data_IF_810850426720
#
_entry.id   IF_810850426720
#
_cell.length_a   1.000
_cell.length_b   1.000
_cell.length_c   1.000
_cell.angle_alpha   90.00
_cell.angle_beta   90.00
_cell.angle_gamma   90.00
#
_symmetry.space_group_name_H-M   'P 1'
#
loop_
_entity.id
_entity.type
_entity.pdbx_description
1 polymer ?
#
# COMPACT_ATOMS: atom_id res chain seq x y z
N UNK A 1 31.01 -3.96 -36.52
CA UNK A 1 30.59 -4.63 -35.16
C UNK A 1 29.60 -5.53 -34.79
N UNK A 2 30.03 -6.81 -34.14
CA UNK A 2 29.59 -7.49 -33.66
C UNK A 2 27.78 -7.82 -33.69
N UNK A 3 27.05 -8.19 -34.55
CA UNK A 3 25.32 -8.36 -34.24
C UNK A 3 24.95 -7.74 -33.24
N UNK A 4 25.31 -8.54 -32.20
CA UNK A 4 25.06 -8.73 -30.41
C UNK A 4 24.89 -7.39 -30.71
N UNK A 5 25.96 -6.28 -30.05
CA UNK A 5 26.01 -5.22 -29.62
C UNK A 5 25.30 -3.92 -30.47
N UNK A 6 24.86 -4.45 -31.68
CA UNK A 6 23.94 -3.30 -32.42
C UNK A 6 22.96 -3.68 -31.81
N UNK A 7 22.17 -4.85 -31.38
CA UNK A 7 20.99 -5.21 -31.00
C UNK A 7 20.76 -4.65 -29.72
N UNK A 8 21.26 -4.53 -28.93
CA UNK A 8 21.88 -4.27 -27.38
C UNK A 8 21.12 -2.65 -27.90
N UNK A 9 22.44 -2.35 -28.42
CA UNK A 9 22.01 -0.70 -28.35
C UNK A 9 20.66 -0.18 -28.73
N UNK A 10 20.20 -0.71 -29.75
CA UNK A 10 18.66 -0.84 -30.12
C UNK A 10 17.55 -0.88 -29.06
N UNK A 11 17.96 -1.94 -28.24
CA UNK A 11 16.85 -2.03 -26.66
C UNK A 11 16.97 -1.34 -26.13
N UNK A 12 18.62 -0.63 -26.06
CA UNK A 12 18.62 0.63 -25.02
C UNK A 12 17.85 1.71 -25.25
N UNK A 13 18.16 1.71 -26.41
CA UNK A 13 17.60 3.20 -26.99
C UNK A 13 16.17 3.35 -27.00
N UNK A 14 15.44 2.20 -27.21
CA UNK A 14 13.82 1.58 -26.96
C UNK A 14 13.80 1.94 -26.10
N UNK A 15 13.92 1.19 -25.24
CA UNK A 15 14.24 1.23 -23.32
C UNK A 15 13.98 2.84 -22.45
N UNK A 16 15.25 3.71 -23.35
CA UNK A 16 15.07 4.79 -22.79
C UNK A 16 14.15 5.77 -23.60
N UNK A 17 13.35 5.58 -24.30
CA UNK A 17 11.96 6.23 -25.13
C UNK A 17 10.82 5.79 -24.42
N UNK A 18 11.32 4.45 -24.50
CA UNK A 18 9.68 4.26 -22.93
C UNK A 18 9.95 4.45 -21.82
N UNK A 19 11.16 5.07 -21.24
CA UNK A 19 11.09 5.29 -19.87
C UNK A 19 10.98 7.01 -20.39
N UNK A 20 11.18 7.51 -21.09
CA UNK A 20 10.64 8.89 -21.13
C UNK A 20 9.41 9.33 -21.67
N UNK A 21 8.52 8.48 -22.47
CA UNK A 21 6.89 8.38 -23.23
C UNK A 21 6.72 8.27 -21.55
N UNK A 22 6.78 7.30 -20.41
CA UNK A 22 6.67 6.75 -19.78
C UNK A 22 6.10 8.28 -18.60
N UNK A 23 7.14 9.04 -18.48
CA UNK A 23 7.09 10.41 -18.12
C UNK A 23 6.26 11.14 -18.32
N UNK A 24 5.83 11.38 -19.52
CA UNK A 24 4.83 12.10 -19.96
C UNK A 24 3.22 11.95 -19.93
N UNK A 25 3.54 10.82 -20.31
CA UNK A 25 1.81 9.79 -20.01
C UNK A 25 1.86 8.38 -19.19
N UNK A 26 0.79 8.66 -18.05
CA UNK A 26 1.08 7.63 -17.16
C UNK A 26 -0.13 5.95 -18.00
N UNK A 27 0.75 6.03 -18.87
CA UNK A 27 0.00 4.63 -19.78
C UNK A 27 0.15 3.09 -18.55
N UNK A 28 -1.11 2.98 -18.23
CA UNK A 28 -1.91 1.84 -17.33
C UNK A 28 -1.83 0.90 -18.47
N UNK A 29 -1.12 0.61 -19.47
CA UNK A 29 -2.19 0.06 -20.59
C UNK A 29 -2.17 -2.02 -20.24
N UNK A 30 -1.50 -2.63 -19.40
CA UNK A 30 -1.43 -4.06 -18.96
C UNK A 30 -0.93 -4.52 -17.79
N UNK A 31 -2.08 -4.05 -16.98
CA UNK A 31 -2.35 -5.11 -15.49
C UNK A 31 -2.69 -6.32 -16.03
N UNK A 32 -2.35 -7.49 -15.78
CA UNK A 32 -2.91 -8.51 -16.14
C UNK A 32 -3.31 -9.25 -14.78
N UNK A 33 -4.31 -9.42 -14.02
CA UNK A 33 -4.86 -9.47 -13.08
C UNK A 33 -4.45 -10.56 -12.54
N UNK A 34 -3.82 -11.81 -13.12
CA UNK A 34 -3.26 -12.83 -13.38
C UNK A 34 -1.96 -12.93 -12.52
N UNK A 35 -1.50 -11.79 -12.46
CA UNK A 35 -0.06 -11.49 -11.55
C UNK A 35 -0.53 -10.74 -10.35
N UNK A 36 -1.67 -10.01 -10.15
CA UNK A 36 -1.89 -9.48 -9.39
C UNK A 36 -2.39 -10.56 -8.09
N UNK A 37 -2.72 -11.49 -8.64
CA UNK A 37 -3.52 -12.60 -7.79
C UNK A 37 -1.95 -13.48 -7.14
N UNK A 38 -1.33 -13.90 -8.07
CA UNK A 38 0.04 -14.75 -7.79
C UNK A 38 0.74 -13.56 -6.39
N UNK A 39 0.94 -12.37 -6.81
CA UNK A 39 1.13 -11.51 -5.83
C UNK A 39 0.61 -11.41 -4.00
N UNK A 40 -0.94 -11.64 -4.26
CA UNK A 40 -1.46 -11.71 -3.34
C UNK A 40 -1.21 -13.12 -2.65
N UNK A 41 -1.20 -14.12 -3.50
CA UNK A 41 -1.00 -15.35 -2.85
C UNK A 41 0.33 -15.37 -2.18
N UNK A 42 1.42 -14.85 -3.14
CA UNK A 42 2.93 -15.19 -2.69
C UNK A 42 2.29 -13.90 -1.17
N UNK A 43 1.90 -13.18 -0.94
CA UNK A 43 2.17 -11.89 -0.10
C UNK A 43 1.60 -12.83 1.15
N UNK A 44 0.40 -13.49 0.70
CA UNK A 44 -0.48 -14.41 1.82
C UNK A 44 0.45 -15.53 2.56
N UNK A 45 1.40 -16.06 1.79
CA UNK A 45 2.05 -17.03 2.33
C UNK A 45 3.13 -16.36 3.10
N UNK A 46 3.79 -15.46 3.23
CA UNK A 46 5.07 -14.62 4.23
C UNK A 46 4.62 -14.01 4.71
N UNK A 47 3.05 -13.82 4.69
CA UNK A 47 2.57 -13.11 5.87
C UNK A 47 2.88 -13.39 7.03
N UNK A 48 3.76 -12.73 7.38
CA UNK A 48 4.18 -13.18 9.42
C UNK A 48 2.85 -12.89 10.12
N UNK A 49 2.40 -13.55 10.87
CA UNK A 49 1.23 -13.45 11.57
C UNK A 49 1.29 -11.93 12.61
N UNK A 50 -0.15 -11.02 12.45
CA UNK A 50 0.22 -9.70 12.74
C UNK A 50 0.24 -9.94 14.28
N UNK A 51 1.07 -10.03 15.04
CA UNK A 51 1.36 -9.32 16.33
C UNK A 51 0.44 -8.50 16.80
N UNK A 52 -0.21 -8.64 17.94
CA UNK A 52 -1.26 -7.53 18.41
C UNK A 52 -0.45 -6.74 18.97
N UNK A 53 -0.27 -5.09 18.63
CA UNK A 53 0.22 -3.98 19.09
C UNK A 53 -0.94 -3.96 20.32
N UNK A 54 -0.45 -3.99 22.17
CA UNK A 54 -1.47 -4.03 23.01
C UNK A 54 -0.97 -2.65 23.71
N UNK A 55 0.03 -1.49 22.92
CA UNK A 55 0.03 -0.20 23.23
C UNK A 55 -1.16 0.36 22.89
N UNK A 56 -2.01 0.23 21.67
CA UNK A 56 -2.65 0.85 21.16
C UNK A 56 -3.99 0.06 21.24
N UNK A 57 -5.33 0.80 21.85
CA UNK A 57 -6.50 -0.02 21.99
C UNK A 57 -7.57 0.79 21.59
N UNK A 58 -8.52 0.08 20.35
CA UNK A 58 -9.49 0.66 19.23
C UNK A 58 -10.78 0.67 19.95
N UNK A 59 -11.52 2.09 20.34
CA UNK A 59 -12.43 1.64 20.72
C UNK A 59 -14.15 2.20 19.89
N UNK A 60 -14.71 1.06 19.25
CA UNK A 60 -15.61 1.47 18.45
C UNK A 60 -17.00 2.38 19.14
N UNK A 61 -16.84 3.90 18.49
CA UNK A 61 -18.25 4.50 18.90
C UNK A 61 -19.10 4.39 18.31
N UNK A 62 -19.13 3.55 17.31
CA UNK A 62 -20.62 3.04 16.11
C UNK A 62 -21.54 4.69 16.16
N UNK A 63 -22.77 4.46 16.36
CA UNK A 63 -23.48 5.43 16.79
C UNK A 63 -23.73 6.29 18.18
N UNK A 64 -22.73 5.71 18.48
CA UNK A 64 -23.49 7.05 20.30
C UNK A 64 -23.37 7.88 20.19
N UNK A 65 -24.20 9.22 21.00
CA UNK A 65 -24.38 10.40 20.42
C UNK A 65 -22.88 10.80 21.19
N UNK A 66 -22.90 12.28 20.74
CA UNK A 66 -21.73 13.08 21.58
C UNK A 66 -21.89 13.32 23.32
N UNK A 67 -22.97 13.08 23.89
CA UNK A 67 -22.92 12.86 25.07
C UNK A 67 -22.46 11.38 25.56
N UNK A 68 -23.28 10.57 24.81
CA UNK A 68 -22.67 8.97 25.49
C UNK A 68 -20.87 8.86 25.51
N UNK A 69 -20.64 9.35 24.29
CA UNK A 69 -19.00 9.42 23.87
C UNK A 69 -18.40 10.30 24.87
N UNK A 70 -18.96 11.65 25.70
CA UNK A 70 -18.45 12.26 26.62
C UNK A 70 -17.91 11.70 27.47
N UNK A 71 -19.41 10.94 28.54
CA UNK A 71 -19.60 9.97 29.64
C UNK A 71 -18.22 8.91 29.84
N UNK A 72 -17.73 8.01 28.70
CA UNK A 72 -17.44 7.38 28.18
C UNK A 72 -15.46 7.90 28.06
N UNK A 73 -15.58 9.38 27.68
CA UNK A 73 -14.29 9.94 27.65
C UNK A 73 -13.35 9.88 29.48
N UNK A 74 -14.83 10.67 30.24
CA UNK A 74 -14.82 10.84 31.51
C UNK A 74 -14.48 9.28 32.35
N UNK A 75 -15.17 8.15 31.88
CA UNK A 75 -14.75 6.74 32.59
C UNK A 75 -13.65 6.76 32.42
N UNK A 76 -12.98 6.39 31.09
CA UNK A 76 -11.80 6.17 30.56
C UNK A 76 -10.42 7.03 31.17
N UNK A 77 -11.14 7.82 31.68
CA UNK A 77 -9.60 8.87 32.41
C UNK A 77 -9.76 8.18 33.87
N UNK A 78 -10.38 7.73 34.15
CA UNK A 78 -10.16 7.07 35.44
C UNK A 78 -9.56 5.68 35.42
N UNK A 79 -9.40 5.26 34.54
CA UNK A 79 -8.34 3.98 34.20
C UNK A 79 -6.79 4.36 33.91
N UNK A 80 -6.56 5.81 34.07
CA UNK A 80 -4.97 6.47 33.52
C UNK A 80 -4.39 5.85 32.51
N UNK A 81 -5.32 6.45 31.29
CA UNK A 81 -4.50 5.46 30.10
C UNK A 81 -3.01 6.88 29.50
N UNK A 82 -2.84 6.19 28.77
CA UNK A 82 -1.52 7.45 28.68
C UNK A 82 -1.96 8.29 27.80
N UNK A 83 -2.86 8.34 26.97
CA UNK A 83 -3.18 9.36 25.93
C UNK A 83 -4.77 8.74 25.79
N UNK A 84 -5.73 9.68 25.16
CA UNK A 84 -7.16 9.36 24.81
C UNK A 84 -7.31 10.28 23.54
N UNK A 85 -7.13 9.16 22.62
CA UNK A 85 -7.16 9.68 20.80
C UNK A 85 -8.73 9.79 20.31
N UNK A 86 -9.20 11.07 20.05
CA UNK A 86 -10.72 10.82 19.51
C UNK A 86 -11.23 11.45 18.05
N UNK A 87 -11.36 10.76 17.14
CA UNK A 87 -11.52 10.56 15.83
C UNK A 87 -13.46 10.47 15.74
N UNK A 88 -13.56 11.84 15.29
CA UNK A 88 -15.20 12.13 15.24
C UNK A 88 -15.62 12.36 14.12
N UNK A 89 -15.08 12.23 12.81
CA UNK A 89 -14.95 12.84 11.98
C UNK A 89 -16.48 11.55 11.10
N UNK A 90 -16.89 11.00 11.70
CA UNK A 90 -18.33 10.43 11.58
C UNK A 90 -19.07 11.30 11.57
N UNK A 91 -19.60 12.19 12.92
CA UNK A 91 -20.41 13.07 12.92
C UNK A 91 -20.30 14.07 12.56
N UNK A 92 -21.23 14.84 11.89
CA UNK A 92 -21.24 15.77 10.91
C UNK A 92 -21.68 17.15 11.62
N UNK A 93 -22.09 16.96 13.18
CA UNK A 93 -22.40 18.02 14.10
C UNK A 93 -22.12 18.46 15.43
N UNK A 94 -21.96 19.36 16.03
CA UNK A 94 -21.59 19.08 17.75
C UNK A 94 -20.29 18.77 18.10
N UNK A 95 -19.20 18.65 17.43
CA UNK A 95 -18.13 18.20 18.35
C UNK A 95 -17.24 18.84 18.35
N UNK A 96 -17.74 20.40 18.61
CA UNK A 96 -16.74 21.51 18.71
C UNK A 96 -17.40 22.06 19.96
N UNK A 97 -18.57 21.35 20.66
CA UNK A 97 -19.02 21.60 21.78
C UNK A 97 -17.75 20.78 22.99
N UNK A 98 -17.86 19.69 22.61
CA UNK A 98 -17.00 18.59 23.18
C UNK A 98 -15.39 18.83 22.76
N UNK A 99 -14.55 19.16 21.90
CA UNK A 99 -13.66 20.16 21.82
C UNK A 99 -13.39 21.07 22.62
N UNK A 100 -14.37 22.12 22.71
CA UNK A 100 -13.99 22.94 23.60
C UNK A 100 -13.89 22.73 25.50
N UNK A 101 -14.36 21.37 25.63
CA UNK A 101 -14.92 20.91 26.91
C UNK A 101 -13.23 20.46 27.60
N UNK A 102 -12.61 19.45 26.05
CA UNK A 102 -11.37 19.30 26.55
C UNK A 102 -9.97 20.28 25.85
N UNK A 103 -9.98 21.17 25.49
CA UNK A 103 -9.29 21.93 25.05
C UNK A 103 -8.10 21.95 26.08
N UNK A 104 -8.08 22.15 27.27
CA UNK A 104 -7.06 22.15 27.94
C UNK A 104 -6.35 21.02 28.74
N UNK A 105 -7.17 19.77 28.17
CA UNK A 105 -6.47 18.43 29.08
C UNK A 105 -5.79 18.16 27.68
N UNK A 106 -4.44 17.63 28.16
CA UNK A 106 -3.28 16.76 27.62
C UNK A 106 -3.38 16.20 27.06
N UNK A 107 -4.28 15.27 27.94
CA UNK A 107 -4.73 13.52 28.04
C UNK A 107 -5.25 13.28 26.86
N UNK A 108 -6.61 14.20 27.06
CA UNK A 108 -7.47 13.73 25.55
C UNK A 108 -7.05 14.66 24.15
N UNK A 109 -6.91 14.61 23.07
CA UNK A 109 -6.55 14.27 22.06
C UNK A 109 -7.80 14.36 20.79
N UNK A 110 -8.52 15.65 20.23
CA UNK A 110 -9.35 15.27 18.85
C UNK A 110 -8.56 15.83 17.93
N UNK A 111 -8.80 14.66 16.94
CA UNK A 111 -8.89 15.04 15.74
C UNK A 111 -9.85 15.76 14.94
N UNK A 112 -8.94 16.60 14.19
CA UNK A 112 -9.48 18.03 13.54
C UNK A 112 -9.71 17.69 11.77
N UNK A 113 -11.34 17.30 11.70
CA UNK A 113 -11.73 17.06 10.48
C UNK A 113 -12.21 17.80 9.01
N UNK A 114 -11.59 19.04 9.40
CA UNK A 114 -11.86 20.59 8.67
C UNK A 114 -10.92 20.07 7.04
N UNK A 115 -11.01 19.14 6.23
CA UNK A 115 -10.34 18.58 5.21
C UNK A 115 -9.65 19.52 4.38
N UNK A 116 -9.40 21.09 4.74
CA UNK A 116 -7.84 21.72 4.15
C UNK A 116 -6.88 21.93 5.42
N UNK A 117 -7.10 21.43 6.92
CA UNK A 117 -6.21 22.12 7.99
C UNK A 117 -4.69 20.54 7.21
N UNK A 118 -5.17 20.11 6.84
CA UNK A 118 -3.64 18.99 7.01
C UNK A 118 -3.40 18.29 8.03
N UNK A 119 -4.32 18.31 9.00
CA UNK A 119 -4.66 17.72 10.58
C UNK A 119 -4.35 16.58 10.71
N UNK A 120 -4.81 15.68 9.78
CA UNK A 120 -4.50 14.48 9.62
C UNK A 120 -3.41 13.72 9.05
N UNK A 121 -1.91 13.40 9.57
CA UNK A 121 -1.01 13.03 8.91
C UNK A 121 -1.04 12.36 7.47
N UNK A 122 -2.40 11.63 7.52
CA UNK A 122 -1.99 10.86 6.14
C UNK A 122 -2.35 11.27 4.92
N UNK A 123 -1.63 10.77 3.80
CA UNK A 123 -2.42 11.04 2.50
C UNK A 123 -3.48 10.07 1.48
N UNK A 124 -4.21 10.72 1.15
CA UNK A 124 -5.52 9.43 0.45
C UNK A 124 -4.68 10.58 -1.21
N UNK A 125 -4.97 9.14 -1.79
CA UNK A 125 -4.53 9.40 -3.27
C UNK A 125 -6.46 9.81 -3.50
N UNK A 126 -6.07 9.30 -5.33
CA UNK A 126 -7.10 9.44 -6.01
C UNK A 126 -7.63 8.46 -6.35
N UNK A 127 -7.66 7.41 -5.68
CA UNK A 127 -8.46 6.23 -5.60
C UNK A 127 -9.00 6.13 -4.08
N UNK A 128 -9.07 7.28 -3.79
CA UNK A 128 -9.45 6.46 -2.02
C UNK A 128 -8.12 5.55 -0.94
N UNK A 129 -7.06 5.53 -1.12
CA UNK A 129 -5.89 4.56 -1.04
C UNK A 129 -5.24 5.63 -0.29
N UNK A 130 -4.95 5.00 1.07
CA UNK A 130 -3.86 5.61 1.86
C UNK A 130 -2.70 5.04 1.88
N UNK A 131 -1.61 5.45 1.21
CA UNK A 131 -0.03 4.85 1.26
C UNK A 131 1.06 5.52 2.33
N UNK A 132 0.81 6.87 2.51
CA UNK A 132 1.59 7.58 2.96
C UNK A 132 1.34 8.50 4.17
N UNK A 133 2.24 8.87 4.79
CA UNK A 133 1.51 10.03 5.88
C UNK A 133 2.92 11.21 5.85
N UNK A 134 2.70 12.59 6.01
CA UNK A 134 3.14 13.28 6.48
C UNK A 134 4.20 13.46 7.74
N UNK A 135 4.95 12.84 8.08
CA UNK A 135 5.50 12.34 9.26
C UNK A 135 5.91 13.52 10.02
N UNK A 136 7.17 14.80 9.32
CA UNK A 136 7.44 16.53 9.94
C UNK A 136 6.30 16.85 10.43
N UNK A 137 4.89 16.64 9.98
CA UNK A 137 3.77 17.48 10.21
C UNK A 137 3.08 17.38 12.23
N UNK A 138 3.84 18.14 12.30
CA UNK A 138 3.80 17.79 14.71
C UNK A 138 2.17 18.55 14.97
N UNK A 139 1.15 19.11 13.82
CA UNK A 139 0.14 19.27 14.44
C UNK A 139 -0.63 18.09 13.80
N UNK A 140 -0.45 16.78 12.82
CA UNK A 140 -0.87 16.02 12.66
C UNK A 140 -1.45 15.46 14.12
N UNK A 141 -2.75 14.82 14.41
CA UNK A 141 -3.07 13.86 15.28
C UNK A 141 -2.27 12.85 15.83
N UNK A 142 -1.88 12.46 14.96
CA UNK A 142 -1.05 11.38 15.46
C UNK A 142 0.20 11.78 16.08
N UNK A 143 0.60 12.59 16.03
CA UNK A 143 2.30 13.28 16.22
C UNK A 143 1.71 13.59 17.65
N UNK A 144 0.41 14.53 17.86
CA UNK A 144 -0.05 15.33 18.77
C UNK A 144 -0.69 13.81 19.74
N UNK A 145 -1.12 13.03 19.61
CA UNK A 145 -1.25 11.50 20.44
C UNK A 145 -0.11 11.06 21.17
N UNK A 146 1.08 11.01 20.58
CA UNK A 146 2.11 10.76 20.76
C UNK A 146 2.94 12.00 21.80
N UNK A 147 2.68 13.36 21.89
CA UNK A 147 3.56 13.97 22.48
C UNK A 147 5.29 13.82 21.81
N UNK A 148 5.13 13.75 21.02
CA UNK A 148 6.76 13.18 20.89
C UNK A 148 7.20 14.49 19.75
N UNK A 149 8.66 14.54 20.25
CA UNK A 149 9.33 16.12 19.53
C UNK A 149 10.10 15.40 18.62
N UNK A 150 10.65 14.02 18.96
CA UNK A 150 11.54 13.65 17.55
C UNK A 150 11.29 13.71 15.92
N UNK A 151 12.15 14.65 15.70
CA UNK A 151 11.90 15.09 13.99
C UNK A 151 12.17 13.68 13.63
N UNK A 152 11.96 13.50 12.39
CA UNK A 152 11.63 12.31 11.60
C UNK A 152 12.73 12.98 11.00
N UNK A 153 13.43 12.37 9.88
CA UNK A 153 14.44 12.20 9.21
C UNK A 153 14.04 12.90 7.40
N UNK A 154 12.61 11.67 7.14
CA UNK A 154 11.81 12.23 5.69
C UNK A 154 10.52 12.91 6.29
N UNK A 155 10.03 14.23 5.27
CA UNK A 155 9.09 14.23 5.48
C UNK A 155 7.43 13.48 5.09
N UNK A 156 8.11 12.75 4.39
CA UNK A 156 6.77 11.71 3.88
C UNK A 156 7.68 9.92 4.13
N UNK A 157 6.49 9.58 4.66
CA UNK A 157 7.07 7.88 5.11
C UNK A 157 6.11 7.13 4.95
N UNK A 158 5.91 5.97 4.40
CA UNK A 158 4.82 5.38 3.73
C UNK A 158 4.69 4.11 5.20
N UNK A 159 3.24 4.24 5.25
CA UNK A 159 2.80 3.38 6.18
C UNK A 159 3.11 1.63 6.26
N UNK A 160 3.35 1.14 7.23
CA UNK A 160 3.96 -0.24 7.61
C UNK A 160 2.35 -0.94 8.09
N UNK A 161 1.35 -1.35 6.97
CA UNK A 161 0.27 -1.89 7.10
C UNK A 161 0.12 -3.29 7.55
N UNK A 162 1.48 -4.01 7.63
CA UNK A 162 1.93 -5.73 7.64
C UNK A 162 2.50 -5.64 9.45
N UNK A 163 2.58 -4.52 9.93
CA UNK A 163 2.86 -4.91 11.52
C UNK A 163 1.23 -4.83 12.20
N UNK A 164 0.72 -5.98 12.67
CA UNK A 164 -0.39 -6.13 14.00
C UNK A 164 -1.53 -5.81 13.78
N UNK A 165 -2.41 -6.39 13.88
CA UNK A 165 -3.62 -5.92 14.80
C UNK A 165 -4.03 -5.55 15.97
N UNK A 166 -4.80 -4.68 15.83
CA UNK A 166 -5.35 -4.12 17.41
C UNK A 166 -6.35 -4.71 18.31
N UNK A 167 -6.25 -4.21 19.46
CA UNK A 167 -7.62 -4.82 19.93
C UNK A 167 -8.32 -4.00 20.08
N UNK A 168 -9.97 -4.63 19.48
CA UNK A 168 -10.54 -3.44 19.34
C UNK A 168 -12.01 -3.96 19.89
N UNK A 169 -12.65 -2.86 20.46
CA UNK A 169 -13.82 -3.51 21.72
C UNK A 169 -15.03 -2.45 21.13
N UNK A 170 -16.19 -2.58 20.95
CA UNK A 170 -17.05 -1.87 21.52
C UNK A 170 -17.00 -1.20 23.12
N UNK A 171 -17.52 0.66 22.62
CA UNK A 171 -17.49 1.60 23.67
C UNK A 171 -18.77 0.74 25.08
N UNK A 172 -19.53 0.15 24.57
CA UNK A 172 -20.44 0.00 25.30
C UNK A 172 -19.90 -1.63 26.05
N UNK A 173 -19.08 -2.21 25.54
CA UNK A 173 -19.00 -3.86 26.06
C UNK A 173 -18.34 -3.46 27.34
N UNK A 174 -18.37 -4.54 28.00
CA UNK A 174 -18.45 -5.05 29.89
C UNK A 174 -16.78 -5.72 29.56
N UNK A 175 -16.41 -6.35 28.77
CA UNK A 175 -15.41 -7.11 28.28
C UNK A 175 -13.99 -6.07 28.30
N UNK A 176 -13.92 -4.85 27.45
CA UNK A 176 -12.57 -4.04 27.86
C UNK A 176 -12.24 -3.53 29.23
N UNK A 177 -13.68 -3.52 30.01
CA UNK A 177 -13.05 -2.83 31.10
C UNK A 177 -12.19 -3.22 32.25
N UNK A 178 -11.82 -4.42 32.17
CA UNK A 178 -10.61 -5.16 33.01
C UNK A 178 -9.71 -5.49 32.24
N UNK A 179 -9.77 -5.28 30.86
CA UNK A 179 -8.06 -4.85 29.78
C UNK A 179 -7.23 -4.04 29.49
N UNK A 180 -8.19 -2.70 30.34
CA UNK A 180 -7.18 -1.50 29.98
C UNK A 180 -6.02 -1.66 30.79
N UNK A 181 -4.90 -1.92 30.11
CA UNK A 181 -3.91 -1.94 30.44
C UNK A 181 -3.48 -0.80 31.05
N UNK A 182 -2.70 0.17 32.04
CA UNK A 182 -2.65 1.11 32.54
C UNK A 182 -1.06 1.43 31.52
N UNK A 183 -1.47 2.90 30.98
CA UNK A 183 -0.28 3.55 30.07
C UNK A 183 -0.15 3.34 28.82
N UNK A 184 -1.82 2.43 28.27
CA UNK A 184 -1.53 2.17 26.98
C UNK A 184 -2.52 3.93 26.55
N UNK A 185 -2.26 3.88 24.73
CA UNK A 185 -2.83 4.81 23.48
C UNK A 185 -4.37 4.06 23.31
N UNK A 186 -6.11 4.95 23.77
CA UNK A 186 -6.79 4.76 23.77
C UNK A 186 -7.38 5.33 22.79
N UNK A 187 -7.43 5.27 21.33
CA UNK A 187 -8.13 5.40 20.37
C UNK A 187 -9.93 4.89 19.83
N UNK A 188 -10.96 6.30 20.68
CA UNK A 188 -12.09 6.55 19.81
C UNK A 188 -12.36 6.88 18.73
N UNK A 189 -13.21 6.27 17.94
CA UNK A 189 -14.17 6.77 16.48
C UNK A 189 -14.75 5.29 16.16
N UNK A 190 -15.12 5.49 14.66
CA UNK A 190 -16.02 4.71 14.36
C UNK A 190 -14.97 3.92 13.29
N UNK A 191 -15.56 2.60 13.64
CA UNK A 191 -15.28 1.07 13.59
C UNK A 191 -16.06 0.13 12.79
N UNK A 192 -17.00 1.19 12.23
CA UNK A 192 -18.21 0.02 11.90
C UNK A 192 -19.55 0.23 12.92
N UNK A 193 -20.63 0.01 12.47
CA UNK A 193 -22.00 0.49 13.41
C UNK A 193 -21.82 -0.70 14.28
N UNK A 194 -21.27 -1.92 14.34
CA UNK A 194 -20.92 -2.86 15.37
C UNK A 194 -19.87 -4.12 14.96
N UNK A 195 -18.99 -4.23 15.59
CA UNK A 195 -17.93 -4.71 15.61
C UNK A 195 -18.35 -6.09 15.24
N UNK A 196 -19.02 -6.82 16.29
CA UNK A 196 -19.26 -8.38 17.22
C UNK A 196 -20.42 -8.75 15.94
N UNK A 197 -21.45 -8.28 15.21
CA UNK A 197 -22.84 -8.16 13.87
C UNK A 197 -22.26 -8.35 12.93
N UNK A 198 -21.11 -9.43 12.54
CA UNK A 198 -20.64 -10.04 11.32
C UNK A 198 -21.92 -11.34 11.16
N UNK A 199 -23.10 -11.00 10.44
CA UNK A 199 -23.35 -11.79 9.78
C UNK A 199 -22.17 -12.77 8.62
N UNK A 200 -21.84 -13.76 8.46
CA UNK A 200 -20.93 -14.38 7.23
C UNK A 200 -21.33 -14.52 6.22
N UNK A 201 -22.94 -14.20 5.57
CA UNK A 201 -23.57 -14.42 5.23
C UNK A 201 -24.33 -13.16 4.35
N UNK A 202 -23.85 -11.74 5.35
CA UNK A 202 -24.29 -10.50 4.69
C UNK A 202 -23.04 -9.13 4.88
N UNK A 203 -22.54 -9.42 3.85
CA UNK A 203 -20.91 -8.70 4.03
C UNK A 203 -21.53 -6.78 3.73
N UNK A 204 -23.36 -6.79 3.25
CA UNK A 204 -23.45 -5.61 3.43
C UNK A 204 -24.15 -4.87 4.20
N UNK A 205 -24.06 -5.36 5.25
CA UNK A 205 -24.76 -5.02 6.29
C UNK A 205 -24.38 -4.35 6.76
N UNK A 206 -22.72 -4.32 7.53
CA UNK A 206 -22.08 -3.33 7.98
C UNK A 206 -22.17 -2.08 7.73
N UNK A 207 -22.75 -1.30 6.93
CA UNK A 207 -21.93 0.09 6.18
C UNK A 207 -23.34 0.73 6.05
N UNK A 208 -24.50 0.83 7.10
CA UNK A 208 -25.61 1.31 7.18
C UNK A 208 -25.12 2.76 6.86
N UNK A 209 -24.57 3.59 8.25
CA UNK A 209 -24.30 5.17 8.53
C UNK A 209 -22.98 5.25 8.75
N UNK A 210 -21.92 4.91 8.22
CA UNK A 210 -20.76 5.82 7.44
C UNK A 210 -19.97 4.92 6.66
N UNK A 211 -19.83 4.88 5.61
CA UNK A 211 -19.36 4.19 4.24
C UNK A 211 -17.94 4.65 4.02
N UNK A 212 -17.59 5.89 4.27
CA UNK A 212 -16.01 6.43 4.13
C UNK A 212 -14.93 5.58 5.10
N UNK A 213 -15.00 4.17 4.38
CA UNK A 213 -13.41 3.28 4.90
C UNK A 213 -12.58 3.20 3.47
N UNK A 214 -11.45 3.56 4.40
CA UNK A 214 -10.47 3.74 3.51
C UNK A 214 -10.02 2.38 2.26
N UNK A 215 -9.37 2.45 1.37
CA UNK A 215 -8.48 1.19 0.50
C UNK A 215 -7.21 1.38 1.16
N UNK A 216 -6.46 0.39 2.04
CA UNK A 216 -5.02 -0.32 2.36
C UNK A 216 -4.09 -0.06 0.83
N UNK A 217 -3.03 0.23 0.87
CA UNK A 217 -2.54 -0.39 -0.45
C UNK A 217 -2.43 -1.97 -0.80
N UNK A 218 -2.85 -2.74 0.32
CA UNK A 218 -2.56 -4.51 0.43
C UNK A 218 -3.81 -4.56 -0.43
N UNK A 219 -5.25 -3.71 -0.15
CA UNK A 219 -6.56 -4.24 -0.32
C UNK A 219 -6.49 -3.94 -1.75
N UNK A 220 -6.03 -2.50 -2.33
CA UNK A 220 -6.17 -2.75 -3.95
C UNK A 220 -5.26 -3.72 -4.49
N UNK A 221 -4.20 -4.00 -3.92
CA UNK A 221 -3.57 -5.09 -5.07
C UNK A 221 -4.00 -6.41 -4.73
N UNK A 222 -4.95 -7.15 -3.81
CA UNK A 222 -4.72 -8.39 -3.57
C UNK A 222 -6.41 -8.54 -2.97
N UNK A 223 -6.93 -7.49 -3.17
CA UNK A 223 -8.82 -8.19 -2.98
C UNK A 223 -8.80 -8.18 -4.36
N UNK A 224 -10.48 -8.89 -4.57
CA UNK A 224 -11.51 -8.76 -5.71
C UNK A 224 -11.80 -7.08 -5.94
N UNK A 225 -11.68 -6.74 -7.14
CA UNK A 225 -12.09 -5.73 -8.22
C UNK A 225 -13.60 -4.62 -7.03
N UNK A 226 -14.17 -5.43 -6.55
CA UNK A 226 -14.91 -4.71 -5.60
C UNK A 226 -15.27 -5.11 -4.21
N UNK A 227 -14.04 -5.66 -3.71
CA UNK A 227 -13.67 -5.01 -2.41
C UNK A 227 -14.45 -3.99 -1.54
N UNK A 228 -14.88 -3.90 -0.33
CA UNK A 228 -15.39 -2.90 0.47
C UNK A 228 -14.07 -2.18 0.90
N UNK A 229 -13.79 -1.36 1.37
CA UNK A 229 -12.49 -0.70 1.70
C UNK A 229 -12.70 -1.15 2.90
N UNK A 230 -11.39 -1.50 3.16
CA UNK A 230 -10.79 -2.42 4.52
C UNK A 230 -10.56 -1.60 6.00
N UNK A 231 -10.49 -0.57 6.07
CA UNK A 231 -10.06 -0.14 7.44
C UNK A 231 -10.49 1.54 7.43
N UNK A 232 -10.96 1.90 8.75
CA UNK A 232 -11.83 2.92 9.32
C UNK A 232 -10.45 3.89 9.29
N UNK A 233 -10.50 5.42 9.54
CA UNK A 233 -10.23 6.26 9.56
C UNK A 233 -9.14 5.98 11.21
N UNK A 234 -9.72 6.12 11.79
CA UNK A 234 -8.92 5.63 13.63
C UNK A 234 -8.09 4.42 12.99
N UNK A 235 -8.44 3.35 12.72
CA UNK A 235 -7.32 2.28 12.31
C UNK A 235 -6.37 2.79 11.85
N UNK A 236 -6.23 3.88 10.71
CA UNK A 236 -5.33 4.23 9.55
C UNK A 236 -4.33 5.18 11.04
N UNK A 237 -4.92 5.74 11.85
CA UNK A 237 -4.73 6.53 12.31
C UNK A 237 -3.37 5.94 13.52
N UNK A 238 -4.01 4.96 13.89
CA UNK A 238 -3.70 3.51 15.17
C UNK A 238 -2.37 3.04 14.70
N UNK A 239 -2.37 2.51 13.03
CA UNK A 239 -1.07 2.39 11.83
C UNK A 239 0.23 2.74 11.97
N UNK A 240 -0.52 4.49 11.95
CA UNK A 240 0.26 5.61 11.54
C UNK A 240 1.25 5.47 13.32
N UNK A 241 0.43 5.54 13.91
CA UNK A 241 1.03 6.03 15.74
C UNK A 241 2.05 4.81 16.06
N UNK A 242 1.27 3.64 15.67
CA UNK A 242 2.12 2.61 15.58
C UNK A 242 3.61 2.32 15.12
N UNK A 243 3.27 2.66 13.64
CA UNK A 243 4.92 3.06 13.29
C UNK A 243 5.89 4.35 13.98
N UNK A 244 4.99 5.02 14.00
CA UNK A 244 6.02 5.87 14.40
C UNK A 244 6.37 5.79 15.88
N UNK A 245 5.96 4.89 16.96
CA UNK A 245 6.49 4.40 18.35
C UNK A 245 7.49 3.47 17.84
N UNK A 246 7.20 2.28 16.63
CA UNK A 246 8.67 1.67 16.47
C UNK A 246 9.67 2.24 15.38
N UNK A 247 9.14 3.29 14.85
CA UNK A 247 10.04 3.38 14.00
C UNK A 247 10.31 3.06 12.67
N UNK A 248 9.02 1.91 12.54
CA UNK A 248 9.16 0.92 11.42
C UNK A 248 8.15 1.29 10.66
N UNK A 249 8.54 2.31 9.63
CA UNK A 249 8.25 2.59 7.85
C UNK A 249 8.78 1.74 7.05
N UNK A 250 7.62 1.31 6.03
CA UNK A 250 7.86 1.14 4.79
C UNK A 250 9.08 1.68 4.21
N UNK A 251 10.25 1.44 3.16
CA UNK A 251 11.20 2.56 2.75
C UNK A 251 11.01 2.37 0.80
N UNK A 252 10.65 3.46 0.71
CA UNK A 252 10.65 3.21 -1.12
C UNK A 252 11.81 2.85 -1.91
N UNK A 253 11.75 1.93 -2.53
CA UNK A 253 13.13 1.84 -3.25
C UNK A 253 13.74 2.94 -4.10
N UNK A 254 14.86 4.19 -4.15
CA UNK A 254 15.10 4.63 -4.89
C UNK A 254 14.44 4.75 -6.55
N UNK A 255 14.37 5.18 -7.17
CA UNK A 255 14.01 5.45 -8.48
C UNK A 255 14.96 5.15 -9.35
N UNK A 256 15.84 5.24 -9.09
CA UNK A 256 17.80 4.81 -9.56
C UNK A 256 17.54 3.42 -9.13
N UNK A 257 17.50 2.79 -8.14
CA UNK A 257 17.32 1.35 -7.85
C UNK A 257 16.57 0.42 -8.71
N UNK A 258 15.38 1.06 -9.15
CA UNK A 258 14.35 0.46 -9.75
C UNK A 258 14.26 -0.02 -10.95
N UNK A 259 15.02 1.32 -11.44
CA UNK A 259 15.14 1.43 -13.36
C UNK A 259 16.44 0.41 -13.22
N UNK A 260 17.51 0.36 -12.22
CA UNK A 260 18.70 -0.60 -12.36
C UNK A 260 18.37 -2.01 -12.45
N UNK A 261 17.10 -2.37 -11.44
CA UNK A 261 16.20 -4.00 -11.66
C UNK A 261 15.60 -3.80 -13.10
N UNK A 262 14.78 -2.89 -13.17
CA UNK A 262 14.07 -3.04 -14.65
C UNK A 262 14.90 -3.55 -15.46
N UNK A 263 16.06 -2.85 -15.96
CA UNK A 263 17.57 -3.05 -16.78
C UNK A 263 17.59 -3.99 -16.78
N UNK A 264 18.37 -4.61 -15.62
CA UNK A 264 18.41 -6.36 -15.70
C UNK A 264 17.92 -7.39 -16.36
N UNK A 265 16.22 -7.20 -15.41
CA UNK A 265 15.87 -8.40 -16.05
C UNK A 265 15.01 -7.94 -17.81
N UNK A 266 15.21 -7.04 -18.27
CA UNK A 266 15.54 -6.74 -19.63
C UNK A 266 16.54 -7.05 -20.40
N UNK A 267 18.07 -6.91 -20.16
CA UNK A 267 19.10 -7.38 -20.87
C UNK A 267 18.73 -8.70 -20.20
N UNK A 268 18.67 -9.51 -19.21
CA UNK A 268 18.33 -11.09 -19.30
C UNK A 268 17.27 -11.55 -20.22
N UNK A 269 16.25 -11.08 -20.83
CA UNK A 269 15.02 -11.24 -21.75
C UNK A 269 15.67 -11.43 -23.03
N UNK A 270 16.90 -10.27 -23.63
CA UNK A 270 17.15 -9.93 -24.39
C UNK A 270 17.93 -10.85 -24.66
N UNK A 271 18.86 -11.54 -24.03
CA UNK A 271 20.16 -12.53 -23.78
C UNK A 271 19.12 -13.81 -24.08
N UNK A 272 18.40 -14.29 -23.30
CA UNK A 272 17.51 -15.26 -23.54
C UNK A 272 17.73 -15.40 -24.99
N UNK A 273 16.40 -14.17 -25.64
CA UNK A 273 16.03 -14.40 -27.00
C UNK A 273 17.41 -14.35 -27.83
N UNK A 274 18.61 -14.08 -27.86
CA UNK A 274 19.57 -14.05 -28.66
C UNK A 274 20.18 -14.75 -28.65
N UNK A 275 19.87 -16.24 -27.28
CA UNK A 275 20.68 -17.31 -27.77
C UNK A 275 19.95 -18.58 -28.53
N UNK A 276 18.47 -17.84 -28.44
CA UNK A 276 17.11 -19.12 -29.35
C UNK A 276 16.91 -18.22 -30.23
N UNK A 277 18.19 -18.11 -31.42
CA UNK A 277 18.03 -17.63 -32.61
C UNK A 277 18.16 -19.28 -33.54
N UNK A 278 17.11 -19.62 -33.05
CA UNK A 278 16.66 -20.95 -34.14
C UNK A 278 15.84 -20.58 -35.28
N UNK A 279 16.01 -21.07 -36.53
CA UNK A 279 15.24 -21.04 -37.95
C UNK A 279 14.06 -21.12 -37.60
N UNK A 280 13.37 -21.93 -36.76
CA UNK A 280 12.35 -21.94 -35.83
C UNK A 280 11.45 -20.60 -35.49
N UNK A 281 10.42 -19.63 -36.23
CA UNK A 281 9.90 -18.95 -35.37
C UNK A 281 9.41 -19.07 -34.06
N UNK A 282 8.43 -19.84 -34.46
CA UNK A 282 7.52 -20.77 -33.57
C UNK A 282 8.49 -21.27 -32.04
N UNK A 283 9.82 -21.92 -32.51
CA UNK A 283 10.63 -22.12 -31.18
C UNK A 283 10.88 -21.08 -30.66
N UNK A 284 11.03 -20.17 -31.36
CA UNK A 284 11.92 -18.27 -30.79
C UNK A 284 10.83 -18.03 -29.60
N UNK A 285 9.10 -17.95 -30.81
CA UNK A 285 7.94 -17.83 -29.71
C UNK A 285 7.67 -18.34 -28.34
N UNK A 286 7.99 -19.43 -28.79
CA UNK A 286 7.74 -20.43 -27.09
C UNK A 286 8.51 -20.23 -25.84
N UNK A 287 9.84 -20.05 -26.70
CA UNK A 287 10.84 -19.70 -25.62
C UNK A 287 10.96 -17.94 -25.09
N UNK A 288 10.44 -17.41 -26.28
CA UNK A 288 10.22 -15.98 -25.41
C UNK A 288 9.36 -15.91 -24.58
N UNK A 289 7.72 -16.06 -24.61
CA UNK A 289 6.83 -16.40 -23.80
C UNK A 289 7.16 -17.26 -22.41
N UNK A 290 7.68 -18.16 -22.31
CA UNK A 290 7.93 -19.09 -21.37
C UNK A 290 9.12 -18.39 -20.42
N UNK A 291 10.31 -18.11 -21.22
CA UNK A 291 11.14 -16.38 -20.41
C UNK A 291 10.62 -15.16 -19.75
N UNK A 292 9.33 -14.98 -20.54
CA UNK A 292 8.73 -13.78 -19.94
C UNK A 292 8.03 -14.06 -18.91
N UNK A 293 7.29 -14.98 -18.27
CA UNK A 293 6.19 -15.74 -17.25
C UNK A 293 7.33 -15.98 -16.45
N UNK A 294 8.50 -16.54 -16.66
CA UNK A 294 9.41 -17.42 -15.21
C UNK A 294 10.15 -15.74 -14.93
N UNK A 295 10.31 -14.37 -15.72
CA UNK A 295 11.08 -13.55 -15.02
C UNK A 295 9.81 -12.42 -14.31
N UNK A 296 8.90 -12.51 -15.25
CA UNK A 296 7.51 -12.23 -14.37
C UNK A 296 7.09 -12.23 -12.85
N UNK A 297 7.47 -14.40 -12.74
CA UNK A 297 7.10 -14.33 -10.86
C UNK A 297 8.58 -14.24 -10.50
N UNK A 298 9.51 -14.13 -11.10
CA UNK A 298 10.81 -13.67 -10.31
C UNK A 298 10.69 -12.65 -9.62
N UNK A 299 10.15 -11.58 -10.62
CA UNK A 299 10.18 -10.35 -9.86
C UNK A 299 8.66 -9.57 -9.28
N UNK A 300 7.69 -10.58 -9.55
CA UNK A 300 6.59 -10.95 -8.24
C UNK A 300 7.34 -11.12 -6.68
N UNK A 301 7.85 -12.29 -6.88
CA UNK A 301 8.81 -12.81 -5.51
C UNK A 301 9.44 -12.19 -4.86
N UNK A 302 10.27 -11.07 -5.96
CA UNK A 302 11.25 -9.98 -5.58
C UNK A 302 10.67 -8.75 -4.83
N UNK A 303 9.90 -8.50 -5.42
CA UNK A 303 8.87 -7.32 -4.50
C UNK A 303 7.80 -7.38 -3.25
N UNK A 304 7.32 -8.95 -3.28
CA UNK A 304 6.94 -9.73 -2.11
C UNK A 304 7.98 -9.87 -0.80
N UNK A 305 9.25 -10.41 -1.22
CA UNK A 305 10.84 -10.73 -0.96
C UNK A 305 10.99 -9.11 0.25
N UNK A 306 11.28 -8.33 -1.07
CA UNK A 306 11.67 -6.90 -0.49
C UNK A 306 10.75 -5.74 0.68
N UNK A 307 9.56 -6.31 0.52
CA UNK A 307 8.24 -5.63 1.46
C UNK A 307 8.69 -6.29 2.19
N UNK A 308 8.16 -8.07 2.19
CA UNK A 308 8.53 -8.43 3.71
C UNK A 308 10.22 -7.48 4.46
N UNK A 309 10.99 -7.45 4.09
CA UNK A 309 12.25 -7.14 4.34
C UNK A 309 12.10 -5.74 4.96
N UNK A 310 10.71 -5.00 4.49
CA UNK A 310 10.31 -3.57 4.77
C UNK A 310 10.79 -2.53 4.15
N UNK A 311 11.20 -2.94 2.15
CA UNK A 311 11.36 -2.28 1.05
C UNK A 311 9.90 -2.39 0.12
N UNK A 312 9.72 -1.20 -0.23
CA UNK A 312 8.68 -1.11 -1.38
C UNK A 312 9.07 -0.94 -2.80
N UNK A 313 9.17 -2.09 -3.56
CA UNK A 313 9.72 -2.09 -5.18
C UNK A 313 8.86 -1.65 -5.55
N UNK A 314 8.63 -1.03 -6.37
CA UNK A 314 7.35 -0.38 -7.98
C UNK A 314 8.05 -1.24 -8.97
N UNK A 315 7.28 -2.23 -10.14
CA UNK A 315 8.06 -3.01 -10.64
C UNK A 315 6.74 -2.79 -11.98
N UNK A 316 5.61 -1.66 -12.18
CA UNK A 316 4.78 -1.80 -12.79
C UNK A 316 5.17 -2.27 -14.08
N UNK A 317 6.03 -1.39 -14.95
CA UNK A 317 6.53 -1.34 -16.08
C UNK A 317 6.72 -2.48 -16.70
N UNK A 318 7.79 -3.76 -15.66
CA UNK A 318 8.36 -4.87 -16.29
C UNK A 318 7.69 -5.36 -17.46
N UNK A 319 6.59 -5.38 -16.86
CA UNK A 319 5.46 -6.23 -17.94
C UNK A 319 5.80 -5.73 -19.43
N UNK A 320 5.26 -4.80 -19.93
CA UNK A 320 5.61 -3.51 -21.27
C UNK A 320 6.88 -3.88 -21.81
N UNK A 321 7.40 -3.24 -21.02
CA UNK A 321 8.79 -4.13 -21.31
C UNK A 321 9.73 -5.17 -21.58
N UNK A 322 8.97 -6.50 -21.28
CA UNK A 322 9.21 -7.51 -21.67
C UNK A 322 8.77 -7.59 -23.12
N UNK A 323 7.44 -7.37 -23.41
CA UNK A 323 6.41 -7.48 -24.32
C UNK A 323 7.32 -6.56 -25.26
N UNK A 324 7.98 -5.47 -25.20
CA UNK A 324 8.19 -5.00 -26.27
C UNK A 324 9.44 -5.35 -26.66
N UNK A 325 10.08 -6.38 -26.06
CA UNK A 325 11.54 -6.19 -26.40
C UNK A 325 11.51 -7.38 -26.66
N UNK A 326 10.40 -8.86 -26.19
CA UNK A 326 9.81 -9.78 -27.51
C UNK A 326 9.37 -9.55 -28.56
N UNK A 327 8.58 -8.75 -29.00
CA UNK A 327 8.07 -8.46 -30.29
C UNK A 327 9.26 -7.77 -30.99
N UNK A 328 10.28 -7.00 -30.81
CA UNK A 328 11.42 -6.31 -30.95
C UNK A 328 12.54 -7.20 -31.49
N UNK A 329 12.70 -8.28 -30.60
CA UNK A 329 13.55 -9.36 -31.47
C UNK A 329 13.13 -10.54 -32.34
N UNK A 330 11.88 -10.46 -32.47
CA UNK A 330 11.26 -11.63 -32.92
C UNK A 330 11.00 -10.86 -34.60
N UNK A 331 10.93 -9.17 -34.30
CA UNK A 331 11.18 -8.96 -35.89
C UNK A 331 12.00 -8.42 -36.21
N UNK A 332 13.15 -7.94 -35.65
CA UNK A 332 14.97 -8.23 -35.92
C UNK A 332 15.07 -9.21 -36.85
N UNK A 333 14.94 -10.82 -36.22
CA UNK A 333 14.82 -12.52 -36.86
C UNK A 333 14.31 -12.61 -37.59
N UNK A 334 12.83 -11.90 -38.16
CA UNK A 334 12.16 -11.74 -39.37
C UNK A 334 12.76 -11.54 -40.52
N UNK A 335 13.41 -9.90 -40.17
CA UNK A 335 14.25 -9.52 -41.29
C UNK A 335 15.35 -9.70 -41.90
N UNK A 336 15.93 -10.30 -40.76
CA UNK A 336 17.71 -10.89 -41.23
C UNK A 336 17.10 -11.90 -42.23
N UNK A 337 15.83 -13.09 -42.18
CA UNK A 337 15.95 -13.79 -42.64
C UNK A 337 15.70 -13.85 -44.05
N UNK A 338 14.77 -12.27 -44.46
CA UNK A 338 14.62 -11.67 -45.89
C UNK A 338 15.63 -11.24 -46.55
N UNK A 339 16.57 -10.74 -45.84
CA UNK A 339 17.75 -10.21 -46.41
C UNK A 339 18.86 -11.20 -46.79
N UNK A 340 18.74 -12.88 -47.00
CA UNK A 340 19.44 -13.77 -47.12
C UNK A 340 18.93 -13.99 -48.47
N UNK A 341 18.05 -13.68 -49.25
CA UNK A 341 17.45 -14.15 -50.53
C UNK A 341 18.82 -14.55 -51.16
N UNK A 342 18.99 -15.40 -52.16
CA UNK A 342 19.22 -16.43 -52.96
C UNK A 342 20.45 -15.74 -54.24
N UNK A 343 21.46 -15.39 -53.79
CA UNK A 343 22.19 -14.61 -54.99
C UNK A 343 21.73 -15.93 -56.32
N UNK A 344 21.53 -15.32 -57.36
CA UNK A 344 21.22 -16.07 -58.72
C UNK A 344 22.43 -16.70 -58.87
N UNK A 345 22.23 -17.89 -58.79
CA UNK A 345 23.49 -18.84 -59.56
C UNK A 345 23.39 -18.40 -61.21
N UNK A 346 24.41 -17.95 -61.12
CA UNK A 346 25.22 -17.31 -62.78
C UNK A 346 25.93 -19.33 -63.01
#
# INVERSE_FOLDING_TARGET
MKPIFFRLSIVVVTLILVILLYGVAPIRFLSFDFFKRVNASLFNTFKVPNKVDDRIILLNTGTKSIEEIRAYIELLKKYNPKVIGVNLCNLATGTESIKSQYKTDTQVIFVNCEKNNHTLGRIINDDNSVTHFQSDNYQSFERRVLNNTTNPDSKVERINYSKGGFYKYELDSTEFIFDIFPNSIIMLGYLGDYLNEVDPFDTQSELRYFTNARITPLNRYFSLEDASPDMYDTEISAQIVSCLLDQNFIKDVSKLTSVAILLAFILFQTLVMSLVQNKNILISIGVGLLSYFLIKMAGSFLIVYLFTEGYYLQLHELMLLLVVVIVFNLGFNVFKKTSKAPTPSS
#
